data_IF_284791779476
#
_entry.id   IF_284791779476
#
_cell.length_a   1.000
_cell.length_b   1.000
_cell.length_c   1.000
_cell.angle_alpha   90.00
_cell.angle_beta   90.00
_cell.angle_gamma   90.00
#
_symmetry.space_group_name_H-M   'P 1'
#
loop_
_entity.id
_entity.type
_entity.pdbx_description
1 polymer ?
#
# COMPACT_ATOMS: atom_id res chain seq x y z
N UNK A 1 -60.32 7.69 -22.15
CA UNK A 1 -60.20 6.42 -22.81
C UNK A 1 -58.85 5.90 -23.08
N UNK A 2 -57.93 5.31 -22.84
CA UNK A 2 -56.67 4.37 -22.72
C UNK A 2 -55.46 5.47 -22.37
N UNK A 3 -55.38 5.13 -21.09
CA UNK A 3 -54.03 4.38 -20.75
C UNK A 3 -52.84 3.81 -21.03
N UNK A 4 -51.95 4.93 -21.53
CA UNK A 4 -50.45 4.22 -21.87
C UNK A 4 -49.28 4.76 -20.83
N UNK A 5 -49.02 3.70 -19.81
CA UNK A 5 -47.48 3.30 -19.80
C UNK A 5 -46.96 4.22 -18.36
N UNK A 6 -46.92 3.65 -17.12
CA UNK A 6 -46.34 4.11 -16.09
C UNK A 6 -45.02 3.20 -16.43
N UNK A 7 -43.97 3.79 -16.36
CA UNK A 7 -42.13 3.49 -16.71
C UNK A 7 -41.84 4.95 -17.04
N UNK A 8 -41.42 5.49 -16.06
CA UNK A 8 -39.99 5.58 -15.24
C UNK A 8 -40.05 6.45 -14.72
N UNK A 9 -40.58 6.56 -13.27
CA UNK A 9 -39.97 6.44 -12.00
C UNK A 9 -38.57 5.47 -11.63
N UNK A 10 -37.51 6.12 -10.88
CA UNK A 10 -36.06 5.25 -10.83
C UNK A 10 -35.25 5.20 -12.06
N UNK A 11 -34.46 5.63 -12.35
CA UNK A 11 -33.12 5.93 -11.73
C UNK A 11 -32.46 7.32 -12.04
N UNK A 12 -32.44 8.39 -11.35
CA UNK A 12 -31.15 9.31 -11.55
C UNK A 12 -30.74 9.76 -10.26
N UNK A 13 -30.98 8.28 -9.39
CA UNK A 13 -29.27 8.38 -8.56
C UNK A 13 -28.05 7.60 -9.86
N UNK A 14 -27.77 8.53 -10.99
CA UNK A 14 -26.65 8.23 -11.63
C UNK A 14 -25.57 7.81 -10.93
N UNK A 15 -25.22 6.57 -10.89
CA UNK A 15 -24.43 5.70 -9.78
C UNK A 15 -23.16 6.35 -9.52
N UNK A 16 -23.07 7.08 -8.53
CA UNK A 16 -21.76 7.79 -7.66
C UNK A 16 -20.92 6.31 -7.84
N UNK A 17 -20.23 6.62 -9.28
CA UNK A 17 -19.17 5.62 -9.27
C UNK A 17 -17.99 6.17 -8.08
N UNK A 18 -18.33 4.72 -7.23
CA UNK A 18 -17.84 4.88 -5.95
C UNK A 18 -16.15 5.73 -6.71
N UNK A 19 -15.50 6.80 -6.31
CA UNK A 19 -14.14 7.03 -6.71
C UNK A 19 -13.53 6.32 -4.99
N UNK A 20 -12.38 5.58 -6.17
CA UNK A 20 -12.07 4.43 -5.16
C UNK A 20 -11.09 5.34 -4.04
N UNK A 21 -12.02 5.17 -2.66
CA UNK A 21 -11.26 5.60 -1.54
C UNK A 21 -10.80 4.51 -0.69
N UNK A 22 -10.29 4.11 -1.46
CA UNK A 22 -9.51 2.17 -0.89
C UNK A 22 -8.04 2.00 -0.53
N UNK A 23 -7.26 2.59 -1.18
CA UNK A 23 -6.21 2.52 -0.77
C UNK A 23 -5.32 3.26 0.75
N UNK A 24 -6.24 4.63 1.00
CA UNK A 24 -5.51 4.74 2.02
C UNK A 24 -6.85 4.65 2.82
N UNK A 25 -7.76 3.82 2.77
CA UNK A 25 -8.38 3.43 3.88
C UNK A 25 -7.59 1.92 4.22
N UNK A 26 -7.60 1.19 3.33
CA UNK A 26 -6.73 0.16 3.37
C UNK A 26 -5.46 0.30 3.99
N UNK A 27 -4.92 1.34 3.81
CA UNK A 27 -3.45 1.80 4.26
C UNK A 27 -3.77 1.77 5.96
N UNK A 28 -4.24 3.07 6.29
CA UNK A 28 -5.14 3.21 7.91
C UNK A 28 -5.44 1.87 8.62
N UNK A 29 -6.17 1.14 7.84
CA UNK A 29 -6.60 0.04 8.37
C UNK A 29 -5.60 -1.11 8.75
N UNK A 30 -4.64 -1.46 7.87
CA UNK A 30 -3.65 -2.40 7.92
C UNK A 30 -2.55 -1.50 8.99
N UNK A 31 -2.62 -0.41 9.10
CA UNK A 31 -1.61 0.48 10.04
C UNK A 31 -2.30 0.50 11.48
N UNK A 32 -3.12 0.31 11.78
CA UNK A 32 -4.32 0.05 13.04
C UNK A 32 -4.24 -1.89 13.09
N UNK A 33 -4.26 -2.55 12.64
CA UNK A 33 -4.43 -3.87 12.91
C UNK A 33 -2.81 -4.23 13.09
N UNK A 34 -1.68 -3.84 12.22
CA UNK A 34 -0.43 -3.98 12.53
C UNK A 34 0.67 -3.60 13.74
N UNK A 35 -0.63 -2.30 14.24
CA UNK A 35 0.13 -1.77 15.93
C UNK A 35 -0.35 -2.22 17.00
N UNK A 36 -1.05 -2.91 16.34
CA UNK A 36 -2.06 -3.01 17.87
C UNK A 36 -1.69 -4.30 18.78
N UNK A 37 -0.70 -5.21 18.36
CA UNK A 37 0.03 -5.52 19.28
C UNK A 37 1.70 -5.37 19.59
N UNK A 38 2.18 -4.12 18.68
CA UNK A 38 3.32 -3.25 18.87
C UNK A 38 3.26 -2.66 19.82
N UNK A 39 2.29 -1.91 20.52
CA UNK A 39 2.31 -0.44 21.07
C UNK A 39 3.02 0.43 21.43
N UNK A 40 3.26 0.80 19.78
CA UNK A 40 4.46 2.01 19.62
C UNK A 40 4.04 3.49 20.04
N UNK A 41 4.86 4.63 20.54
CA UNK A 41 4.03 5.96 20.71
C UNK A 41 3.22 6.51 19.92
N UNK A 42 2.02 7.07 20.11
CA UNK A 42 0.98 7.49 19.65
C UNK A 42 1.10 8.56 18.57
N UNK A 43 2.17 9.21 18.36
CA UNK A 43 2.77 10.27 17.86
C UNK A 43 3.62 9.26 16.38
N UNK A 44 4.34 8.13 16.60
CA UNK A 44 4.83 7.14 15.44
C UNK A 44 3.43 6.39 14.48
N UNK A 45 2.28 6.29 15.61
CA UNK A 45 1.35 5.81 14.49
C UNK A 45 0.54 7.01 13.71
N UNK A 46 0.65 8.06 14.10
CA UNK A 46 0.43 9.47 13.57
C UNK A 46 1.20 9.82 12.16
N UNK A 47 2.67 9.61 12.45
CA UNK A 47 3.39 10.05 11.13
C UNK A 47 2.92 8.37 10.12
N UNK A 48 2.76 7.63 10.83
CA UNK A 48 2.71 6.25 9.45
C UNK A 48 1.02 6.78 9.18
N UNK A 49 0.11 7.16 9.73
CA UNK A 49 -0.98 7.73 8.86
C UNK A 49 -0.66 9.35 7.71
N UNK A 50 0.19 9.52 8.33
CA UNK A 50 0.69 10.56 7.25
C UNK A 50 1.72 10.25 6.36
N UNK A 51 1.96 8.98 5.95
CA UNK A 51 2.99 8.38 5.34
C UNK A 51 4.40 8.68 5.53
N UNK A 52 4.43 8.41 6.59
CA UNK A 52 6.01 8.45 7.23
C UNK A 52 6.18 7.58 7.57
N UNK A 53 7.30 7.19 7.56
CA UNK A 53 8.10 5.92 7.61
C UNK A 53 9.71 5.62 8.02
N UNK A 54 9.83 6.62 9.73
CA UNK A 54 11.14 6.61 10.15
C UNK A 54 11.74 4.98 10.17
N UNK A 55 13.14 5.04 10.23
CA UNK A 55 14.20 4.06 10.22
C UNK A 55 14.02 3.20 11.83
N UNK A 56 13.41 2.80 12.27
CA UNK A 56 13.20 2.27 13.68
C UNK A 56 12.15 0.75 14.00
N UNK A 57 12.56 0.03 14.71
CA UNK A 57 12.30 -1.63 15.05
C UNK A 57 10.74 -1.56 14.50
N UNK A 58 10.00 -0.44 15.24
CA UNK A 58 8.19 -0.24 15.43
C UNK A 58 8.01 -0.48 13.94
N UNK A 59 8.52 0.52 13.44
CA UNK A 59 8.12 0.47 11.41
C UNK A 59 8.83 -0.43 11.03
N UNK A 60 9.92 -0.96 11.44
CA UNK A 60 10.20 -2.16 10.51
C UNK A 60 9.24 -3.31 10.64
N UNK A 61 8.69 -3.57 11.48
CA UNK A 61 7.89 -4.69 12.39
C UNK A 61 6.56 -4.23 11.42
N UNK A 62 6.23 -3.08 11.91
CA UNK A 62 4.81 -2.83 11.05
C UNK A 62 4.62 -2.86 10.00
N UNK A 63 6.07 -2.65 9.01
CA UNK A 63 6.27 -2.63 7.30
C UNK A 63 5.81 -4.54 7.11
N UNK A 64 6.86 -4.87 7.76
CA UNK A 64 6.35 -6.62 7.35
C UNK A 64 5.27 -7.01 7.71
N UNK A 65 4.23 -6.85 9.24
CA UNK A 65 2.79 -7.08 8.88
C UNK A 65 2.17 -6.63 8.02
N UNK A 66 2.21 -5.38 7.13
CA UNK A 66 1.66 -4.91 5.94
C UNK A 66 1.76 -6.03 5.51
N UNK A 67 3.37 -5.98 4.78
CA UNK A 67 3.42 -6.94 3.80
C UNK A 67 3.45 -8.18 3.30
N UNK A 68 3.07 -8.62 4.24
CA UNK A 68 2.39 -10.38 4.78
C UNK A 68 0.88 -9.82 5.10
N UNK A 69 0.37 -9.22 5.55
CA UNK A 69 -1.10 -9.20 5.17
C UNK A 69 -1.24 -8.99 3.42
N UNK A 70 -0.63 -8.10 2.61
CA UNK A 70 -0.71 -7.66 1.49
C UNK A 70 -0.34 -8.76 0.29
N UNK A 71 0.41 -9.84 0.70
CA UNK A 71 0.83 -11.03 0.38
C UNK A 71 1.80 -10.64 -0.60
N UNK A 72 2.55 -9.28 -0.28
CA UNK A 72 3.83 -9.14 -1.43
C UNK A 72 5.43 -9.68 -1.24
N UNK A 73 5.07 -9.79 -0.01
CA UNK A 73 6.27 -10.58 0.97
C UNK A 73 5.73 -11.74 1.89
N UNK A 74 6.73 -12.88 1.67
CA UNK A 74 7.15 -13.57 2.75
C UNK A 74 8.21 -14.01 3.27
N UNK A 75 8.47 -14.57 5.33
CA UNK A 75 9.89 -14.77 5.49
C UNK A 75 10.72 -15.34 4.95
N UNK A 76 10.43 -16.42 4.03
CA UNK A 76 10.93 -17.56 3.54
C UNK A 76 11.78 -17.29 2.29
N UNK A 77 11.01 -16.77 1.49
CA UNK A 77 11.16 -16.56 -0.22
C UNK A 77 11.33 -15.12 -0.41
N UNK A 78 11.07 -14.49 0.60
CA UNK A 78 11.32 -12.15 0.96
C UNK A 78 9.93 -12.07 -0.18
N UNK A 79 10.21 -10.93 -1.36
CA UNK A 79 9.15 -10.03 -2.18
C UNK A 79 8.78 -10.99 -3.04
N UNK A 80 7.19 -10.74 -3.53
CA UNK A 80 6.81 -11.26 -4.30
C UNK A 80 7.11 -10.16 -5.62
N UNK A 81 7.83 -10.62 -6.61
CA UNK A 81 7.55 -9.64 -7.52
C UNK A 81 5.89 -9.35 -7.89
N UNK A 82 5.73 -10.47 -8.58
CA UNK A 82 4.14 -10.29 -9.42
C UNK A 82 3.03 -9.19 -8.54
N UNK A 83 3.25 -9.44 -7.43
CA UNK A 83 1.78 -9.19 -6.61
C UNK A 83 2.30 -7.46 -6.60
N UNK A 84 3.47 -7.50 -6.19
CA UNK A 84 4.64 -5.82 -5.88
C UNK A 84 4.23 -5.12 -6.77
N UNK A 85 4.74 -5.64 -8.56
CA UNK A 85 4.07 -5.43 -9.40
C UNK A 85 2.37 -4.58 -9.79
N UNK A 86 1.28 -5.77 -9.62
CA UNK A 86 0.37 -5.92 -9.40
C UNK A 86 -0.28 -4.57 -8.65
N UNK A 87 0.32 -4.29 -7.40
CA UNK A 87 0.25 -2.90 -6.64
C UNK A 87 0.82 -1.34 -6.85
N UNK A 88 2.34 -1.45 -7.67
CA UNK A 88 2.44 -0.49 -8.34
C UNK A 88 2.13 -0.05 -9.74
N UNK A 89 1.88 -0.90 -10.64
CA UNK A 89 1.48 -0.78 -12.17
C UNK A 89 0.83 0.83 -12.30
N UNK A 90 -0.45 1.05 -11.54
CA UNK A 90 -1.38 1.94 -11.68
C UNK A 90 -1.65 1.71 -13.28
N UNK A 91 -2.05 1.10 -14.03
CA UNK A 91 -2.68 0.79 -15.41
C UNK A 91 -1.20 0.71 -16.63
N UNK A 92 -0.26 0.56 -16.09
CA UNK A 92 0.96 0.74 -16.92
C UNK A 92 0.82 -1.10 -17.49
N UNK A 93 1.22 -1.11 -18.79
CA UNK A 93 1.11 -2.45 -19.51
C UNK A 93 1.86 -3.82 -18.42
N UNK A 94 1.35 -5.18 -18.76
CA UNK A 94 1.90 -6.34 -18.43
C UNK A 94 3.13 -6.28 -18.99
N UNK A 95 3.59 -5.70 -20.07
CA UNK A 95 5.45 -6.38 -20.55
C UNK A 95 5.88 -5.79 -19.95
N UNK A 96 5.68 -4.63 -19.23
CA UNK A 96 6.65 -4.11 -17.98
C UNK A 96 7.13 -4.25 -17.03
N UNK A 97 6.14 -5.59 -16.64
CA UNK A 97 6.71 -6.02 -15.18
C UNK A 97 8.34 -6.41 -14.83
N UNK A 98 8.99 -7.52 -16.39
CA UNK A 98 9.88 -7.43 -16.86
C UNK A 98 11.03 -6.48 -16.47
N UNK A 99 10.79 -5.53 -16.84
CA UNK A 99 11.66 -4.29 -16.73
C UNK A 99 11.90 -3.95 -15.04
N UNK A 100 10.64 -3.64 -14.60
CA UNK A 100 9.91 -3.16 -13.40
C UNK A 100 11.09 -4.36 -12.27
N UNK A 101 10.77 -5.34 -12.60
CA UNK A 101 11.34 -6.88 -11.68
C UNK A 101 12.75 -6.83 -11.28
N UNK A 102 13.92 -6.31 -12.65
CA UNK A 102 15.04 -6.37 -12.87
C UNK A 102 15.41 -5.37 -12.20
N UNK A 103 14.63 -3.51 -12.50
CA UNK A 103 15.38 -3.03 -11.78
C UNK A 103 15.13 -3.05 -10.45
N UNK A 104 14.37 -3.53 -9.68
CA UNK A 104 14.39 -3.51 -8.16
C UNK A 104 15.38 -4.77 -8.29
N UNK A 105 15.58 -5.82 -8.32
CA UNK A 105 16.57 -7.64 -7.65
C UNK A 105 17.91 -6.99 -7.59
N UNK A 106 18.35 -6.15 -7.97
CA UNK A 106 19.62 -5.13 -7.66
C UNK A 106 19.81 -4.68 -6.52
N UNK A 107 19.03 -3.59 -6.15
CA UNK A 107 18.57 -2.79 -5.17
C UNK A 107 17.95 -4.24 -3.99
N UNK A 108 17.48 -4.60 -4.38
CA UNK A 108 17.06 -5.64 -3.16
C UNK A 108 18.40 -6.51 -2.31
N UNK A 109 18.88 -7.21 -3.38
CA UNK A 109 20.22 -7.83 -3.07
C UNK A 109 21.26 -7.26 -2.30
N UNK A 110 21.79 -5.59 -2.46
CA UNK A 110 22.67 -4.83 -2.10
C UNK A 110 21.80 -4.52 -0.89
N UNK A 111 20.47 -3.92 -0.71
CA UNK A 111 19.75 -3.93 0.62
C UNK A 111 19.96 -4.52 1.52
N UNK A 112 19.62 -6.21 1.19
CA UNK A 112 19.85 -6.93 2.29
C UNK A 112 21.00 -7.68 2.22
N UNK A 113 22.06 -7.57 1.49
CA UNK A 113 23.60 -8.42 1.55
C UNK A 113 23.89 -8.56 3.23
N UNK A 114 23.80 -7.39 4.13
CA UNK A 114 24.28 -7.06 5.58
C UNK A 114 23.09 -7.44 6.44
N UNK A 115 21.76 -7.96 6.15
CA UNK A 115 21.08 -7.98 7.23
C UNK A 115 20.63 -9.40 7.58
N UNK A 116 20.58 -9.65 8.83
CA UNK A 116 20.45 -10.68 9.15
C UNK A 116 19.53 -11.66 8.70
N UNK A 117 19.65 -12.81 8.49
CA UNK A 117 18.04 -13.30 7.88
C UNK A 117 17.08 -13.76 8.41
N UNK A 118 17.59 -13.87 10.09
CA UNK A 118 16.47 -14.35 11.16
C UNK A 118 16.31 -12.08 11.56
N UNK A 119 16.60 -11.25 11.11
CA UNK A 119 15.69 -9.98 11.02
C UNK A 119 14.87 -9.80 9.99
N UNK A 120 13.58 -10.84 10.39
CA UNK A 120 12.82 -10.22 9.69
C UNK A 120 12.06 -8.97 9.32
N UNK A 121 11.70 -8.62 10.23
CA UNK A 121 11.60 -6.59 10.03
C UNK A 121 12.40 -6.04 10.02
N UNK A 122 14.25 -5.89 9.83
CA UNK A 122 14.68 -5.18 8.98
C UNK A 122 15.15 -5.39 7.91
N UNK A 123 15.00 -6.90 7.47
CA UNK A 123 14.62 -7.61 6.29
C UNK A 123 13.71 -6.74 5.22
N UNK A 124 12.38 -6.97 6.03
CA UNK A 124 11.43 -5.87 4.85
C UNK A 124 11.59 -4.18 4.71
N UNK A 125 12.41 -3.69 5.77
CA UNK A 125 12.69 -2.25 5.62
C UNK A 125 13.73 -1.80 4.44
N UNK A 126 14.82 -2.57 4.88
CA UNK A 126 15.36 -3.08 4.05
C UNK A 126 15.12 -2.94 1.91
N UNK A 127 14.12 -3.95 1.97
CA UNK A 127 13.86 -4.20 0.30
C UNK A 127 12.91 -2.89 0.28
N UNK A 128 11.79 -2.37 1.64
CA UNK A 128 11.19 -1.21 1.38
C UNK A 128 11.83 0.35 0.79
N UNK A 129 13.56 0.32 1.27
CA UNK A 129 14.40 1.26 0.27
C UNK A 129 14.13 1.59 -1.13
N UNK A 130 14.25 0.17 -2.01
CA UNK A 130 14.12 0.42 -2.94
C UNK A 130 12.83 0.58 -3.99
N UNK A 131 11.97 0.27 -3.11
CA UNK A 131 10.70 0.79 -3.40
C UNK A 131 9.73 2.40 -3.27
N UNK A 132 10.92 3.41 -2.92
CA UNK A 132 10.85 4.22 -1.63
C UNK A 132 9.63 5.41 -2.99
N UNK A 133 10.21 5.55 -4.13
CA UNK A 133 9.68 6.45 -5.07
C UNK A 133 7.80 6.20 -5.10
N UNK A 134 7.98 4.95 -5.57
CA UNK A 134 6.77 4.13 -5.77
C UNK A 134 5.59 4.34 -5.06
N UNK A 135 6.20 4.16 -3.34
CA UNK A 135 5.29 4.35 -2.21
C UNK A 135 5.01 5.69 -2.52
N UNK A 136 5.60 7.04 -2.38
CA UNK A 136 6.07 8.25 -2.54
C UNK A 136 5.04 8.52 -3.24
N UNK A 137 4.67 8.42 -4.79
CA UNK A 137 4.08 8.13 -5.59
C UNK A 137 2.19 7.54 -5.57
N UNK A 138 2.15 6.79 -4.28
CA UNK A 138 1.14 5.72 -4.08
C UNK A 138 0.35 6.79 -2.90
N UNK A 139 0.92 7.45 -2.31
CA UNK A 139 0.53 8.20 -0.83
C UNK A 139 0.34 9.40 -1.08
N UNK A 140 0.80 10.32 -2.04
CA UNK A 140 0.76 11.49 -2.60
C UNK A 140 -0.64 11.75 -2.74
N UNK A 141 -0.95 10.43 -3.37
CA UNK A 141 -2.55 10.32 -4.11
C UNK A 141 -3.66 10.44 -2.66
N UNK A 142 -3.13 9.73 -1.37
CA UNK A 142 -3.92 9.52 -0.29
C UNK A 142 -3.83 10.42 0.30
N UNK A 143 -2.88 11.62 0.91
CA UNK A 143 -2.30 12.58 1.52
C UNK A 143 -3.47 13.85 0.55
N UNK A 144 -3.79 13.74 -0.76
CA UNK A 144 -4.56 14.67 -1.13
C UNK A 144 -5.67 14.34 -1.40
N UNK A 145 -6.48 13.41 -1.04
CA UNK A 145 -7.77 12.77 -1.07
C UNK A 145 -8.32 13.40 0.67
N UNK A 146 -7.29 13.31 1.81
CA UNK A 146 -6.93 13.58 3.15
C UNK A 146 -7.64 15.02 3.47
N UNK A 147 -6.86 15.86 2.99
CA UNK A 147 -6.23 17.08 2.44
C UNK A 147 -8.00 17.89 2.17
N UNK A 148 -8.47 17.18 1.25
CA UNK A 148 -9.96 17.81 0.61
C UNK A 148 -10.95 17.44 1.53
N UNK A 149 -10.98 16.10 2.36
CA UNK A 149 -11.77 15.64 3.00
C UNK A 149 -12.05 16.70 4.49
N UNK A 150 -11.39 17.44 4.39
CA UNK A 150 -10.81 18.44 5.69
C UNK A 150 -11.47 19.42 5.56
N UNK A 151 -11.42 19.99 4.43
CA UNK A 151 -11.84 21.41 3.62
C UNK A 151 -13.42 21.04 3.41
#
# INVERSE_FOLDING_TARGET
MKAVRFLILLVIIGVFHTIPADAGQLLNKLITVCTQGQNPPADLVQRYRNGEFPNDRNTHCMMRCIALNLGVYDDLNGIHMHDTWQMFRRGRPASHEKAFAEQHRQCITQQTKDVPLDDYCGRVYAVYQCYKDEYEALLRNVRQGAAKARN
#
